data_IF_233130768666
#
_entry.id   IF_233130768666
#
_cell.length_a   1.000
_cell.length_b   1.000
_cell.length_c   1.000
_cell.angle_alpha   90.00
_cell.angle_beta   90.00
_cell.angle_gamma   90.00
#
_symmetry.space_group_name_H-M   'P 1'
#
loop_
_entity.id
_entity.type
_entity.pdbx_description
1 polymer ?
#
# COMPACT_ATOMS: atom_id res chain seq x y z
N UNK A 1 -7.34 -11.99 6.03
CA UNK A 1 -6.20 -13.13 6.03
C UNK A 1 -5.90 -13.61 7.21
N UNK A 2 -5.08 -12.47 8.06
CA UNK A 2 -4.46 -12.66 9.63
C UNK A 2 -5.42 -12.76 10.71
N UNK A 3 -6.75 -12.13 10.75
CA UNK A 3 -7.76 -12.41 11.29
C UNK A 3 -8.32 -14.17 11.57
N UNK A 4 -8.29 -14.81 10.17
CA UNK A 4 -8.99 -15.48 9.70
C UNK A 4 -8.02 -16.73 10.16
N UNK A 5 -6.57 -16.57 9.72
CA UNK A 5 -5.39 -17.63 10.12
C UNK A 5 -5.44 -17.26 11.89
N UNK A 6 -5.36 -16.60 12.33
CA UNK A 6 -5.12 -16.71 14.12
C UNK A 6 -6.66 -17.34 14.66
N UNK A 7 -7.54 -17.26 14.02
CA UNK A 7 -9.10 -17.99 14.93
C UNK A 7 -8.95 -19.28 13.96
N UNK A 8 -8.54 -19.52 13.02
CA UNK A 8 -8.41 -21.00 12.87
C UNK A 8 -7.62 -21.96 13.94
N UNK A 9 -6.32 -20.89 14.06
CA UNK A 9 -5.53 -21.74 14.95
C UNK A 9 -5.71 -21.51 16.30
N UNK A 10 -6.89 -20.95 16.73
CA UNK A 10 -7.49 -20.63 17.95
C UNK A 10 -8.42 -21.92 18.28
N UNK A 11 -9.20 -22.27 16.97
CA UNK A 11 -10.04 -23.41 16.76
C UNK A 11 -9.66 -25.23 16.85
N UNK A 12 -7.62 -24.97 16.72
CA UNK A 12 -6.88 -25.74 16.74
C UNK A 12 -6.73 -26.36 17.79
N UNK A 13 -6.59 -25.16 18.68
CA UNK A 13 -5.73 -25.36 19.48
C UNK A 13 -6.81 -25.83 20.77
N UNK A 14 -8.21 -25.60 20.53
CA UNK A 14 -9.47 -26.20 21.65
C UNK A 14 -9.71 -27.42 21.07
N UNK A 15 -9.92 -27.79 20.18
CA UNK A 15 -9.95 -29.13 19.68
C UNK A 15 -9.08 -29.93 19.89
N UNK A 16 -7.42 -29.73 19.89
CA UNK A 16 -6.50 -30.35 20.34
C UNK A 16 -6.84 -31.33 21.31
N UNK A 17 -6.77 -30.96 22.22
CA UNK A 17 -7.26 -32.31 23.77
C UNK A 17 -8.44 -33.22 23.54
N UNK A 18 -9.05 -32.91 22.32
CA UNK A 18 -10.38 -33.61 22.23
C UNK A 18 -9.71 -34.42 21.41
N UNK A 19 -8.93 -34.26 19.80
CA UNK A 19 -8.74 -35.00 18.82
C UNK A 19 -7.31 -35.72 18.78
N UNK A 20 -7.36 -36.98 18.85
CA UNK A 20 -6.00 -37.64 18.80
C UNK A 20 -5.21 -37.51 17.45
N UNK A 21 -3.81 -37.42 17.87
CA UNK A 21 -3.08 -37.68 16.93
C UNK A 21 -3.02 -39.41 16.26
N UNK A 22 -3.04 -39.67 15.28
CA UNK A 22 -3.14 -40.88 14.27
C UNK A 22 -2.22 -40.63 13.62
N UNK A 23 -0.94 -41.58 13.89
CA UNK A 23 -0.08 -42.24 13.10
C UNK A 23 0.13 -43.44 12.49
N UNK A 24 -0.02 -43.79 11.39
CA UNK A 24 0.17 -44.97 10.49
C UNK A 24 1.81 -45.01 10.15
N UNK A 25 2.50 -46.31 10.33
CA UNK A 25 3.70 -46.61 10.08
C UNK A 25 3.28 -47.99 9.18
N UNK A 26 4.16 -47.69 7.93
CA UNK A 26 4.14 -48.71 7.38
C UNK A 26 5.24 -49.41 7.34
N UNK A 27 6.39 -50.53 7.50
CA UNK A 27 7.43 -50.70 7.02
C UNK A 27 7.38 -52.11 6.49
N UNK A 28 7.42 -52.26 4.74
CA UNK A 28 7.43 -53.23 3.96
C UNK A 28 9.19 -53.51 3.45
N UNK A 29 9.07 -54.39 3.77
CA UNK A 29 10.92 -55.00 3.38
C UNK A 29 10.87 -55.63 2.02
N UNK A 30 11.62 -54.97 1.13
CA UNK A 30 11.65 -55.19 -0.28
C UNK A 30 12.53 -57.04 -0.03
N UNK A 31 12.51 -58.01 -1.02
CA UNK A 31 12.91 -58.83 -0.87
C UNK A 31 14.45 -58.40 -1.41
N UNK A 32 15.82 -59.40 -1.77
CA UNK A 32 16.03 -59.74 -0.67
C UNK A 32 17.05 -59.30 0.82
N UNK A 33 17.08 -58.17 0.38
CA UNK A 33 18.05 -57.47 1.57
C UNK A 33 18.06 -56.74 2.75
N UNK A 34 16.59 -56.63 3.19
CA UNK A 34 16.53 -55.91 4.20
C UNK A 34 15.60 -56.50 4.91
N UNK A 35 16.01 -57.03 6.37
CA UNK A 35 15.98 -57.80 7.52
C UNK A 35 15.84 -56.17 8.55
N UNK A 36 14.52 -55.37 8.52
CA UNK A 36 14.22 -54.73 9.73
C UNK A 36 13.74 -55.71 10.51
N UNK A 37 14.16 -55.86 11.76
CA UNK A 37 13.22 -56.35 12.68
C UNK A 37 12.33 -55.45 13.16
N UNK A 38 11.26 -55.81 12.41
CA UNK A 38 9.77 -54.97 13.32
C UNK A 38 10.04 -54.55 14.44
N UNK A 39 9.48 -54.19 15.22
CA UNK A 39 9.09 -54.04 17.04
C UNK A 39 8.71 -55.50 17.80
N UNK A 40 8.46 -56.47 17.14
CA UNK A 40 8.43 -57.90 17.28
C UNK A 40 9.32 -58.40 16.53
N UNK A 41 10.41 -58.21 16.52
CA UNK A 41 11.52 -58.61 15.52
C UNK A 41 11.61 -60.11 16.24
N UNK A 42 11.01 -61.13 15.83
CA UNK A 42 11.31 -62.70 16.15
C UNK A 42 12.65 -62.97 15.56
N UNK A 43 13.32 -63.22 16.84
CA UNK A 43 14.84 -63.13 16.91
C UNK A 43 15.59 -64.48 15.92
N UNK A 44 16.39 -64.09 15.15
CA UNK A 44 17.37 -65.14 15.24
C UNK A 44 17.50 -66.97 14.78
N UNK A 45 15.73 -66.90 14.27
CA UNK A 45 15.80 -68.13 14.22
C UNK A 45 15.76 -68.77 12.52
N UNK A 46 16.51 -69.33 12.36
CA UNK A 46 16.98 -70.40 11.16
C UNK A 46 17.03 -69.47 9.64
N UNK A 47 18.13 -69.31 9.05
CA UNK A 47 17.98 -68.91 7.67
C UNK A 47 17.36 -69.70 6.81
N UNK A 48 16.00 -69.95 6.89
CA UNK A 48 15.69 -71.38 6.42
C UNK A 48 14.13 -70.53 6.33
N UNK A 49 13.29 -69.31 6.83
CA UNK A 49 12.32 -68.76 6.74
C UNK A 49 12.69 -67.52 6.48
N UNK A 50 12.49 -67.36 5.21
CA UNK A 50 12.90 -65.66 4.48
C UNK A 50 11.68 -65.52 3.78
N UNK A 51 10.90 -64.79 4.34
CA UNK A 51 9.72 -64.23 3.98
C UNK A 51 9.22 -62.76 3.91
N UNK A 52 8.71 -62.41 2.76
CA UNK A 52 9.09 -60.82 2.82
C UNK A 52 7.83 -60.78 4.25
N UNK A 53 8.12 -59.54 5.34
CA UNK A 53 7.18 -58.97 5.79
C UNK A 53 7.05 -57.45 5.73
N UNK A 54 5.68 -57.70 5.81
CA UNK A 54 5.05 -55.88 5.66
C UNK A 54 4.39 -55.96 7.58
N UNK A 55 5.11 -54.94 8.33
CA UNK A 55 4.57 -54.41 9.37
C UNK A 55 3.59 -53.31 8.98
N UNK A 56 2.47 -53.02 9.42
CA UNK A 56 1.69 -51.87 9.53
C UNK A 56 1.19 -51.28 10.95
N UNK A 57 1.57 -50.31 11.84
CA UNK A 57 1.46 -49.63 13.10
C UNK A 57 0.40 -48.85 12.87
N UNK A 58 -0.71 -48.78 13.50
CA UNK A 58 -1.58 -47.80 14.11
C UNK A 58 -0.96 -47.61 15.31
N UNK A 59 -0.40 -46.30 15.47
CA UNK A 59 -0.27 -45.53 16.86
C UNK A 59 -1.14 -44.14 17.08
N UNK A 60 -2.00 -44.08 18.12
CA UNK A 60 -3.40 -43.34 18.43
C UNK A 60 -1.96 -42.70 19.77
N UNK A 61 -2.00 -41.52 19.98
CA UNK A 61 -1.24 -40.22 20.68
C UNK A 61 -2.32 -39.59 21.17
N UNK A 62 -2.72 -39.55 22.35
CA UNK A 62 -3.25 -37.96 23.23
C UNK A 62 -2.18 -37.31 23.74
N UNK A 63 -1.99 -36.07 23.73
CA UNK A 63 -0.67 -35.14 24.23
C UNK A 63 -1.95 -34.30 24.84
N UNK A 64 -1.53 -34.71 26.68
CA UNK A 64 -2.00 -34.16 27.39
C UNK A 64 -1.14 -33.44 28.67
N UNK A 65 -0.99 -32.15 28.05
CA UNK A 65 0.00 -31.42 28.32
C UNK A 65 -0.36 -30.46 29.92
N UNK A 66 0.62 -31.04 31.17
CA UNK A 66 0.39 -30.38 32.40
C UNK A 66 -0.90 -30.42 32.82
N UNK A 67 -1.54 -31.79 33.05
CA UNK A 67 -2.84 -32.08 33.51
C UNK A 67 -3.99 -31.55 33.15
N UNK A 68 -3.56 -31.19 31.53
CA UNK A 68 -4.87 -29.83 30.89
C UNK A 68 -4.66 -29.00 31.54
N UNK A 69 -3.40 -27.76 32.35
CA UNK A 69 -3.34 -26.84 32.76
C UNK A 69 -2.62 -26.09 31.67
N UNK A 70 -1.62 -26.50 30.74
CA UNK A 70 -0.90 -25.89 29.45
C UNK A 70 -1.82 -25.64 28.34
N UNK A 71 -2.85 -26.65 28.01
CA UNK A 71 -3.88 -26.51 26.89
C UNK A 71 -4.69 -25.43 27.14
N UNK A 72 -5.10 -24.83 28.48
CA UNK A 72 -5.57 -23.87 28.65
C UNK A 72 -5.05 -22.50 28.86
N UNK A 73 -3.30 -22.81 28.92
CA UNK A 73 -2.67 -21.00 28.93
C UNK A 73 -2.84 -20.95 27.21
N UNK A 74 -1.84 -21.90 26.41
CA UNK A 74 -2.05 -21.99 25.03
C UNK A 74 -3.46 -21.58 24.51
N UNK A 75 -4.61 -21.94 24.91
CA UNK A 75 -5.87 -21.03 23.96
C UNK A 75 -5.93 -19.66 24.32
N UNK A 76 -5.36 -19.41 26.06
CA UNK A 76 -5.42 -17.75 26.13
C UNK A 76 -4.80 -16.99 25.29
N UNK A 77 -3.55 -17.38 25.46
CA UNK A 77 -2.46 -17.25 24.38
C UNK A 77 -3.26 -16.97 23.09
N UNK A 78 -3.55 -17.70 21.96
CA UNK A 78 -4.37 -17.67 20.82
C UNK A 78 -5.44 -17.05 21.04
N UNK A 79 -6.51 -16.95 22.53
CA UNK A 79 -7.33 -15.80 21.93
C UNK A 79 -6.97 -13.98 22.61
N UNK A 80 -5.66 -14.41 23.15
CA UNK A 80 -4.75 -12.59 22.84
C UNK A 80 -4.27 -12.70 21.19
N UNK A 81 -3.53 -13.35 21.13
CA UNK A 81 -2.95 -13.20 19.65
C UNK A 81 -4.57 -12.87 18.57
N UNK A 82 -5.44 -13.65 18.17
CA UNK A 82 -6.51 -13.05 17.83
C UNK A 82 -7.11 -11.48 18.06
N UNK A 83 -7.04 -11.58 19.12
CA UNK A 83 -7.70 -9.83 19.56
C UNK A 83 -6.18 -9.13 19.43
N UNK A 84 -5.49 -9.22 19.12
CA UNK A 84 -3.97 -8.50 18.80
C UNK A 84 -4.66 -7.94 17.46
N UNK A 85 -4.56 -9.31 16.54
CA UNK A 85 -4.91 -9.03 15.12
C UNK A 85 -6.20 -8.44 14.53
N UNK A 86 -7.51 -8.45 15.34
CA UNK A 86 -8.50 -7.74 15.44
C UNK A 86 -7.92 -6.49 15.36
N UNK A 87 -7.14 -5.88 16.45
CA UNK A 87 -6.87 -4.33 17.25
C UNK A 87 -6.35 -4.15 16.15
N UNK A 88 -4.94 -4.52 15.12
CA UNK A 88 -4.45 -4.10 14.02
C UNK A 88 -5.20 -4.10 12.79
N UNK A 89 -5.91 -4.93 12.38
CA UNK A 89 -7.10 -5.00 11.54
C UNK A 89 -7.47 -3.42 11.63
N UNK A 90 -8.65 -3.29 12.73
CA UNK A 90 -8.59 -1.48 12.96
C UNK A 90 -7.97 -0.30 12.63
N UNK A 91 -6.71 -0.78 13.57
CA UNK A 91 -5.62 0.50 13.46
C UNK A 91 -5.82 0.42 11.92
N UNK A 92 -5.45 -0.57 11.03
CA UNK A 92 -5.06 -0.32 9.35
C UNK A 92 -6.41 0.35 8.82
N UNK A 93 -7.37 0.05 9.32
CA UNK A 93 -8.65 0.36 8.40
C UNK A 93 -8.73 1.70 8.82
N UNK A 94 -8.96 2.40 9.98
CA UNK A 94 -8.47 3.98 10.40
C UNK A 94 -6.88 4.74 10.02
N UNK A 95 -6.00 4.04 9.64
CA UNK A 95 -4.89 4.63 8.72
C UNK A 95 -5.26 4.71 7.68
N UNK A 96 -6.09 3.80 6.62
CA UNK A 96 -6.61 4.20 5.69
C UNK A 96 -7.43 4.91 5.28
N UNK A 97 -8.50 4.91 5.98
CA UNK A 97 -9.29 6.22 6.07
C UNK A 97 -8.56 7.42 5.94
N UNK A 98 -8.12 7.71 7.19
CA UNK A 98 -6.98 8.96 7.77
C UNK A 98 -6.18 9.51 6.12
N UNK A 99 -5.51 8.55 6.09
CA UNK A 99 -4.51 8.78 4.25
C UNK A 99 -5.36 8.97 2.92
N UNK A 100 -6.81 8.65 2.99
CA UNK A 100 -7.46 9.19 1.74
C UNK A 100 -8.49 10.24 2.00
N UNK A 101 -8.73 10.57 3.45
CA UNK A 101 -9.53 11.98 3.89
C UNK A 101 -8.16 12.62 3.47
N UNK A 102 -7.02 12.79 3.98
CA UNK A 102 -5.82 13.75 4.02
C UNK A 102 -5.35 13.84 2.30
N UNK A 103 -5.46 12.74 1.72
CA UNK A 103 -5.02 12.83 0.00
C UNK A 103 -6.13 13.68 -0.40
N UNK A 104 -7.24 13.45 -0.11
CA UNK A 104 -8.58 14.25 -0.71
C UNK A 104 -8.61 16.20 -0.15
N UNK A 105 -7.88 16.27 0.81
CA UNK A 105 -7.90 17.49 1.45
C UNK A 105 -7.09 18.33 0.30
N UNK A 106 -5.84 17.76 0.56
CA UNK A 106 -4.54 18.11 -0.32
C UNK A 106 -4.95 17.78 -2.06
N UNK A 107 -5.89 17.15 -2.41
CA UNK A 107 -6.32 17.59 -3.91
C UNK A 107 -6.92 18.37 -4.12
N UNK A 108 -7.74 18.85 -3.24
CA UNK A 108 -9.01 19.94 -3.61
C UNK A 108 -8.27 21.15 -2.64
N UNK A 109 -7.40 21.26 -2.16
CA UNK A 109 -6.02 22.40 -1.86
C UNK A 109 -5.34 22.80 -2.98
N UNK A 110 -4.84 21.79 -3.49
CA UNK A 110 -4.00 22.20 -4.92
C UNK A 110 -4.49 22.99 -6.14
N UNK A 111 -6.11 22.19 -5.81
CA UNK A 111 -6.70 22.45 -7.29
C UNK A 111 -7.05 24.40 -6.93
N UNK A 112 -7.56 24.58 -5.58
CA UNK A 112 -7.74 25.74 -5.49
C UNK A 112 -6.46 26.77 -5.90
N UNK A 113 -5.66 26.42 -5.19
CA UNK A 113 -4.15 26.83 -5.52
C UNK A 113 -3.63 27.16 -7.17
N UNK A 114 -4.36 26.40 -7.75
CA UNK A 114 -3.94 26.15 -8.78
C UNK A 114 -4.57 27.76 -9.99
N UNK A 115 -6.02 27.46 -9.41
CA UNK A 115 -7.01 28.39 -10.00
C UNK A 115 -6.35 29.83 -9.30
N UNK A 116 -6.27 30.47 -8.24
CA UNK A 116 -5.52 30.95 -8.27
C UNK A 116 -4.10 31.69 -8.39
N UNK A 117 -3.40 30.54 -8.92
CA UNK A 117 -1.99 30.67 -9.47
C UNK A 117 -2.24 31.22 -11.25
N UNK A 118 -3.20 30.73 -11.64
CA UNK A 118 -3.48 31.05 -12.97
C UNK A 118 -4.05 31.90 -12.99
N UNK A 119 -5.13 32.57 -12.54
CA UNK A 119 -5.86 33.95 -12.00
C UNK A 119 -4.53 34.93 -12.04
N UNK A 120 -3.85 34.81 -11.08
CA UNK A 120 -2.73 35.93 -10.70
C UNK A 120 -1.77 35.82 -11.91
N UNK A 121 -1.24 35.08 -12.60
CA UNK A 121 -0.62 34.86 -14.04
C UNK A 121 -1.76 35.62 -15.09
N UNK A 122 -2.44 35.51 -15.09
CA UNK A 122 -3.73 36.27 -15.80
C UNK A 122 -3.45 37.76 -15.47
N UNK A 123 -3.56 37.85 -14.31
CA UNK A 123 -3.36 39.33 -13.85
C UNK A 123 -2.36 40.02 -14.08
N UNK A 124 -1.24 39.55 -13.55
CA UNK A 124 0.45 40.18 -14.00
C UNK A 124 0.44 40.34 -15.71
N UNK A 125 0.31 39.01 -16.25
CA UNK A 125 0.16 39.53 -17.41
C UNK A 125 -0.57 40.59 -17.88
N UNK A 126 -1.47 40.75 -17.91
CA UNK A 126 -2.42 42.03 -17.86
C UNK A 126 -1.87 43.86 -17.70
N UNK A 127 -1.03 43.25 -16.38
CA UNK A 127 -0.04 44.83 -15.76
C UNK A 127 1.01 44.59 -16.77
N UNK A 128 1.48 43.84 -17.02
CA UNK A 128 2.56 43.50 -18.40
C UNK A 128 2.42 44.71 -19.33
N UNK A 129 1.17 44.10 -19.93
CA UNK A 129 0.74 44.97 -20.71
C UNK A 129 0.24 46.54 -20.94
N UNK A 130 -0.39 46.34 -19.67
CA UNK A 130 -0.49 47.71 -18.90
C UNK A 130 0.34 48.82 -19.34
N UNK A 131 1.27 48.09 -18.64
CA UNK A 131 2.42 49.13 -18.08
C UNK A 131 3.28 49.41 -19.45
N UNK A 132 3.39 48.74 -20.64
CA UNK A 132 4.16 48.74 -21.49
C UNK A 132 3.05 50.21 -22.24
N UNK A 133 1.93 49.48 -22.52
CA UNK A 133 0.75 50.84 -23.31
C UNK A 133 1.21 52.39 -22.30
N UNK A 134 1.27 52.21 -21.09
CA UNK A 134 1.29 53.85 -20.17
C UNK A 134 3.15 53.98 -20.50
N UNK A 135 3.52 53.30 -21.12
CA UNK A 135 5.23 54.07 -20.73
C UNK A 135 5.16 54.79 -22.45
N UNK A 136 4.36 54.68 -23.11
CA UNK A 136 4.07 55.41 -24.56
C UNK A 136 3.83 56.75 -24.21
N UNK A 137 2.41 56.63 -22.87
CA UNK A 137 1.63 57.67 -22.39
C UNK A 137 2.34 59.09 -21.80
N UNK A 138 2.39 60.14 -22.35
CA UNK A 138 2.32 61.63 -21.48
C UNK A 138 1.52 61.96 -21.37
N UNK A 139 1.67 62.75 -19.76
CA UNK A 139 0.64 63.91 -19.23
C UNK A 139 1.46 65.23 -19.28
N UNK A 140 0.98 65.81 -19.51
CA UNK A 140 0.93 67.30 -19.76
C UNK A 140 0.70 67.95 -18.56
N UNK A 141 1.23 68.53 -17.50
CA UNK A 141 1.16 69.16 -16.53
C UNK A 141 1.86 70.52 -16.35
N UNK A 142 1.37 71.72 -16.97
CA UNK A 142 2.02 73.04 -17.50
C UNK A 142 2.98 73.06 -18.53
N UNK A 143 3.84 73.51 -18.30
CA UNK A 143 4.87 73.25 -19.27
C UNK A 143 6.05 71.73 -19.23
N UNK A 144 5.76 71.01 -18.54
CA UNK A 144 6.54 69.80 -18.33
C UNK A 144 5.65 68.72 -18.60
N UNK A 145 6.12 67.48 -19.25
CA UNK A 145 5.90 66.75 -20.09
C UNK A 145 6.41 65.46 -19.25
N UNK A 146 5.30 64.84 -18.43
CA UNK A 146 5.70 63.87 -17.42
C UNK A 146 4.98 62.35 -18.21
N UNK A 147 5.89 61.08 -17.58
CA UNK A 147 6.10 60.16 -18.13
C UNK A 147 4.68 59.22 -17.42
N UNK A 148 3.56 59.04 -17.38
CA UNK A 148 2.25 58.05 -17.05
C UNK A 148 3.00 57.16 -15.99
N UNK A 149 4.17 55.90 -16.70
CA UNK A 149 4.50 54.99 -16.13
C UNK A 149 6.18 55.15 -16.25
N UNK A 150 6.84 54.77 -15.12
CA UNK A 150 8.91 54.71 -15.48
C UNK A 150 8.67 53.51 -15.84
N UNK A 151 10.22 53.80 -16.53
CA UNK A 151 10.22 52.31 -17.26
C UNK A 151 10.65 51.31 -15.80
N UNK A 152 11.05 51.99 -14.71
CA UNK A 152 11.82 50.92 -13.49
C UNK A 152 10.41 49.70 -13.31
N UNK A 153 8.72 50.66 -13.15
CA UNK A 153 7.66 49.81 -12.92
C UNK A 153 7.58 48.46 -14.08
N UNK A 154 7.69 49.26 -15.47
CA UNK A 154 7.64 47.83 -16.28
C UNK A 154 8.84 46.79 -16.53
N UNK A 155 9.99 47.19 -15.85
CA UNK A 155 10.89 46.18 -15.46
C UNK A 155 10.58 45.24 -14.21
N UNK A 156 9.95 46.15 -13.02
CA UNK A 156 9.12 44.67 -12.30
C UNK A 156 7.87 44.55 -12.25
N UNK A 157 7.25 45.10 -13.54
CA UNK A 157 6.16 43.93 -13.90
C UNK A 157 6.87 42.77 -14.66
N UNK A 158 7.91 42.91 -15.64
CA UNK A 158 8.30 41.68 -16.19
C UNK A 158 8.49 40.91 -15.39
N UNK A 159 9.58 41.06 -14.07
CA UNK A 159 9.81 40.29 -12.90
C UNK A 159 8.89 39.44 -12.32
N UNK A 160 7.51 39.93 -12.31
CA UNK A 160 6.44 39.54 -11.52
C UNK A 160 5.55 38.71 -12.04
N UNK A 161 5.68 39.02 -13.51
CA UNK A 161 5.44 37.87 -14.56
C UNK A 161 6.25 36.86 -14.60
N UNK A 162 7.47 36.91 -14.33
CA UNK A 162 8.62 35.77 -14.37
C UNK A 162 8.08 34.87 -13.28
N UNK A 163 8.03 35.85 -12.15
CA UNK A 163 7.54 34.61 -10.68
C UNK A 163 5.80 33.85 -11.15
N UNK A 164 5.36 35.01 -11.06
CA UNK A 164 3.69 33.99 -11.65
C UNK A 164 3.78 32.75 -12.93
N UNK A 165 4.74 32.89 -13.74
CA UNK A 165 4.97 31.64 -14.40
C UNK A 165 5.25 30.34 -13.54
N UNK A 166 6.71 30.46 -12.51
CA UNK A 166 7.22 30.18 -11.53
C UNK A 166 6.02 29.23 -10.60
N UNK A 167 5.35 30.12 -10.14
CA UNK A 167 4.33 29.79 -9.00
C UNK A 167 3.22 28.87 -9.85
N UNK A 168 2.59 29.47 -11.00
CA UNK A 168 1.55 28.39 -11.97
C UNK A 168 1.93 26.85 -12.27
N UNK A 169 3.75 26.76 -13.01
CA UNK A 169 3.74 25.40 -12.86
C UNK A 169 4.12 24.57 -11.58
N UNK A 170 5.10 25.59 -10.55
CA UNK A 170 4.75 24.77 -9.39
C UNK A 170 2.96 24.26 -8.68
N UNK A 171 2.91 25.14 -9.06
CA UNK A 171 0.71 24.54 -8.65
C UNK A 171 0.36 23.48 -9.29
N UNK A 172 0.89 23.51 -10.82
CA UNK A 172 0.53 22.44 -11.62
C UNK A 172 1.04 21.12 -11.01
N UNK A 173 2.41 21.13 -11.08
CA UNK A 173 3.19 20.43 -10.68
C UNK A 173 2.57 19.78 -9.18
N UNK A 174 2.21 20.43 -8.16
CA UNK A 174 1.58 19.96 -6.74
C UNK A 174 0.41 19.58 -6.89
N UNK A 175 -0.83 19.92 -7.77
CA UNK A 175 -1.83 19.27 -8.03
C UNK A 175 -1.84 18.14 -8.87
N UNK A 176 -0.66 17.73 -9.82
CA UNK A 176 -0.25 16.12 -10.48
C UNK A 176 0.15 15.45 -9.50
N UNK A 177 0.86 15.97 -8.41
CA UNK A 177 0.95 15.00 -7.18
C UNK A 177 0.05 14.65 -6.23
N UNK A 178 -0.63 15.53 -6.09
CA UNK A 178 -1.79 15.41 -4.95
C UNK A 178 -2.95 14.16 -5.66
N UNK A 179 -3.24 14.28 -7.38
CA UNK A 179 -4.30 13.62 -7.80
C UNK A 179 -3.23 12.31 -7.41
N UNK A 180 -2.06 12.08 -7.59
CA UNK A 180 -1.11 10.49 -8.30
C UNK A 180 -1.02 10.46 -6.09
N UNK A 181 -1.29 10.95 -5.09
CA UNK A 181 -1.28 10.83 -3.99
C UNK A 181 -2.87 10.05 -3.46
N UNK A 182 -4.03 11.04 -4.16
CA UNK A 182 -5.33 10.03 -4.09
C UNK A 182 -5.48 8.98 -4.61
N UNK A 183 -5.23 9.13 -5.74
CA UNK A 183 -5.19 7.40 -6.54
C UNK A 183 -4.22 6.11 -5.81
N UNK A 184 -3.11 6.41 -5.31
CA UNK A 184 -2.40 5.93 -4.38
C UNK A 184 -3.55 5.37 -3.24
N UNK A 185 -4.08 6.20 -2.44
CA UNK A 185 -4.33 6.02 -1.05
C UNK A 185 -5.94 5.24 -1.44
N UNK A 186 -6.47 5.38 -2.84
CA UNK A 186 -8.00 5.14 -3.25
C UNK A 186 -6.86 3.05 -3.79
N UNK A 187 -5.98 2.76 -3.56
CA UNK A 187 -5.32 1.66 -3.97
C UNK A 187 -5.45 1.44 -5.52
N UNK A 188 -5.92 2.49 -6.52
CA UNK A 188 -5.09 2.27 -8.09
C UNK A 188 -4.26 2.56 -8.04
N UNK A 189 -3.36 1.91 -8.43
CA UNK A 189 -2.05 1.93 -8.97
C UNK A 189 -2.29 2.50 -9.66
N UNK A 190 -0.99 3.26 -10.43
CA UNK A 190 -0.89 4.81 -11.49
C UNK A 190 -0.75 4.05 -13.19
N UNK A 191 -0.72 2.91 -13.02
CA UNK A 191 -1.16 1.97 -14.15
C UNK A 191 -2.76 2.72 -15.21
N UNK A 192 -3.23 2.90 -14.72
CA UNK A 192 -3.98 3.65 -15.79
C UNK A 192 -3.86 4.84 -16.21
N UNK A 193 -2.94 5.99 -15.20
CA UNK A 193 -1.93 6.88 -16.00
C UNK A 193 -1.15 6.95 -17.30
N UNK A 194 -0.90 5.45 -17.82
CA UNK A 194 0.62 5.89 -18.29
C UNK A 194 0.01 4.98 -19.52
N UNK A 195 -1.44 4.53 -20.28
CA UNK A 195 -1.92 4.55 -21.83
C UNK A 195 -1.00 5.44 -22.64
N UNK A 196 -0.20 4.85 -23.40
CA UNK A 196 0.00 6.28 -24.33
C UNK A 196 -0.99 6.45 -25.29
N UNK A 197 -1.91 6.03 -25.16
CA UNK A 197 -3.37 6.70 -25.92
C UNK A 197 -3.97 7.68 -25.35
N UNK A 198 -3.92 8.17 -24.10
CA UNK A 198 -4.43 9.41 -22.91
C UNK A 198 -3.22 10.42 -23.67
N UNK A 199 -2.17 10.36 -24.03
CA UNK A 199 -0.97 11.72 -24.66
C UNK A 199 -1.23 11.97 -26.42
N UNK A 200 -1.88 11.18 -26.90
CA UNK A 200 -2.25 11.63 -28.14
C UNK A 200 -3.41 12.75 -28.33
N UNK A 201 -3.21 14.25 -28.15
CA UNK A 201 -3.75 15.01 -27.91
C UNK A 201 -4.56 14.88 -29.78
N UNK A 202 -6.09 14.89 -30.21
CA UNK A 202 -6.70 15.03 -31.09
C UNK A 202 -5.36 15.90 -31.50
N UNK A 203 -4.94 15.83 -32.73
CA UNK A 203 -4.44 17.00 -34.26
C UNK A 203 -5.64 17.49 -34.80
N UNK A 204 -5.99 18.33 -33.96
CA UNK A 204 -7.16 19.84 -34.84
C UNK A 204 -6.54 20.15 -36.08
N UNK A 205 -6.44 19.25 -37.32
CA UNK A 205 -6.39 19.60 -38.20
C UNK A 205 -8.29 20.15 -39.11
N UNK A 206 -7.83 21.56 -38.91
CA UNK A 206 -8.71 22.12 -40.24
C UNK A 206 -9.24 23.26 -39.11
#
# INVERSE_FOLDING_TARGET
ALVEATLQRLRQERLRPLIPSLVLRGAGSNPPASFSGGVFGGGNDAASKYGPRSDIELQVVWEFQNLMFGNRARIKERQAENQIALLEMFRLQDRVAAEVVQAHAQAKSAANRLADAEAGLKDAAESVDKNFQGLSQTRRAGDLIILLVRPQEVIASIQTLGLAYTDFYGAVADHNRAQFRLYRALGSPAQFGASPESLCLPSSAK
#
